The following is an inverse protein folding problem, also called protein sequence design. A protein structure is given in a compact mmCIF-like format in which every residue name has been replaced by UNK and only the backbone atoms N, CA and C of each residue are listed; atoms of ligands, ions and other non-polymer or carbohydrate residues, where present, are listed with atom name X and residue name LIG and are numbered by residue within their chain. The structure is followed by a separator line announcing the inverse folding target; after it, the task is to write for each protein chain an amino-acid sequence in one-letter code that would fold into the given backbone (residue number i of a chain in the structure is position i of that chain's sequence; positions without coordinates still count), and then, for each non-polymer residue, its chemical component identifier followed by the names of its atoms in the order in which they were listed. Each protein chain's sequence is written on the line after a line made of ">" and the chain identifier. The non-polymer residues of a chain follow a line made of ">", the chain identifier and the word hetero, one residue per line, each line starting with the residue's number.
data_IF_893972148956
#
_entry.id   IF_893972148956
#
_cell.length_a   1.000
_cell.length_b   1.000
_cell.length_c   1.000
_cell.angle_alpha   90.00
_cell.angle_beta   90.00
_cell.angle_gamma   90.00
#
_symmetry.space_group_name_H-M   'P 1'
#
loop_
_entity.id
_entity.type
_entity.pdbx_description
1 polymer ?
#
# COMPACT_ATOMS: atom_id res chain seq x y z
N UNK A 1 9.92 -13.82 6.92
CA UNK A 1 11.23 -12.92 6.50
C UNK A 1 10.71 -11.78 7.68
N UNK A 2 11.35 -11.25 8.66
CA UNK A 2 11.24 -9.85 9.16
C UNK A 2 12.52 -9.14 9.44
N UNK A 3 12.64 -7.41 8.84
CA UNK A 3 13.46 -6.67 9.03
C UNK A 3 13.03 -5.99 10.69
N UNK A 4 13.72 -6.90 11.77
CA UNK A 4 13.15 -5.52 12.89
C UNK A 4 12.74 -7.46 14.12
N UNK A 5 12.72 -6.87 15.11
CA UNK A 5 12.28 -8.04 16.17
C UNK A 5 10.61 -8.62 15.81
N UNK A 6 11.18 -10.18 15.79
CA UNK A 6 10.03 -10.37 14.87
C UNK A 6 9.27 -11.52 16.33
N UNK A 7 9.31 -10.90 17.68
CA UNK A 7 8.71 -11.58 18.66
C UNK A 7 7.34 -10.25 19.05
N UNK A 8 7.89 -9.10 18.56
CA UNK A 8 6.66 -8.57 18.63
C UNK A 8 5.18 -8.68 17.55
N UNK A 9 5.71 -9.29 16.27
CA UNK A 9 4.84 -10.00 15.29
C UNK A 9 4.48 -11.65 14.98
N UNK A 10 4.81 -12.48 16.31
CA UNK A 10 4.84 -13.65 16.20
C UNK A 10 3.71 -14.03 16.45
N UNK A 11 2.76 -13.39 17.56
CA UNK A 11 1.53 -14.11 17.51
C UNK A 11 0.09 -13.62 16.86
N UNK A 12 0.02 -12.57 16.42
CA UNK A 12 -0.15 -11.54 14.88
C UNK A 12 -0.32 -12.80 13.95
N UNK A 13 1.00 -13.29 13.06
CA UNK A 13 1.11 -14.19 12.14
C UNK A 13 0.88 -15.15 11.95
N UNK A 14 1.17 -15.73 13.91
CA UNK A 14 0.69 -17.21 14.10
C UNK A 14 -1.00 -17.43 13.91
N UNK A 15 -1.45 -16.32 13.83
CA UNK A 15 -2.95 -16.60 13.72
C UNK A 15 -3.67 -16.48 12.17
N UNK A 16 -2.64 -16.27 11.62
CA UNK A 16 -2.97 -15.75 10.28
C UNK A 16 -2.15 -17.22 9.55
N UNK A 17 -1.65 -18.33 10.58
CA UNK A 17 -0.84 -19.85 9.76
C UNK A 17 0.37 -19.85 9.56
N UNK A 18 1.18 -18.50 10.03
CA UNK A 18 2.58 -18.05 10.08
C UNK A 18 3.19 -19.61 11.06
N UNK A 19 4.11 -20.18 10.43
CA UNK A 19 4.50 -21.24 11.35
C UNK A 19 6.14 -20.97 11.61
N UNK A 20 6.59 -20.08 10.91
CA UNK A 20 7.81 -19.40 11.97
C UNK A 20 8.38 -18.08 11.16
N UNK A 21 8.85 -17.52 11.98
CA UNK A 21 9.18 -16.16 12.07
C UNK A 21 11.03 -15.27 12.37
N UNK A 22 11.60 -15.75 10.72
CA UNK A 22 12.70 -15.55 10.33
C UNK A 22 12.98 -13.75 11.05
N UNK A 23 13.88 -13.80 11.77
CA UNK A 23 14.09 -12.17 11.90
C UNK A 23 15.27 -11.34 12.25
N UNK A 24 15.78 -10.47 12.04
CA UNK A 24 16.89 -10.38 11.41
C UNK A 24 17.38 -8.88 12.85
N UNK A 25 16.48 -8.85 13.94
CA UNK A 25 16.72 -8.32 15.11
C UNK A 25 16.96 -6.81 14.56
N UNK A 26 17.34 -5.99 15.57
CA UNK A 26 17.25 -4.41 15.16
C UNK A 26 18.66 -4.10 14.30
N UNK A 27 18.36 -3.81 13.19
CA UNK A 27 18.87 -2.97 11.94
C UNK A 27 20.22 -2.00 12.24
N UNK A 28 20.26 -1.35 13.88
CA UNK A 28 21.04 -0.78 14.15
C UNK A 28 21.16 0.93 13.27
N UNK A 29 20.46 1.23 12.55
CA UNK A 29 20.30 2.46 11.67
C UNK A 29 20.81 1.86 10.18
N UNK A 30 20.78 0.87 9.64
CA UNK A 30 21.20 -0.15 8.56
C UNK A 30 19.75 0.56 7.83
N UNK A 31 20.13 0.40 6.62
CA UNK A 31 18.77 0.56 5.71
C UNK A 31 17.76 -1.17 5.61
N UNK A 32 16.68 -1.59 5.57
CA UNK A 32 16.09 -2.45 5.52
C UNK A 32 16.38 -3.51 4.40
N UNK A 33 16.36 -2.76 3.21
CA UNK A 33 16.63 -3.66 1.70
C UNK A 33 17.25 -4.30 1.86
N UNK A 34 18.54 -3.60 2.01
CA UNK A 34 20.03 -4.13 2.11
C UNK A 34 20.25 -5.34 3.10
N UNK A 35 19.84 -5.06 4.23
CA UNK A 35 20.22 -5.97 5.61
C UNK A 35 19.37 -7.18 5.21
N UNK A 36 17.55 -7.06 5.12
CA UNK A 36 17.25 -8.13 4.97
C UNK A 36 17.13 -8.77 3.43
N UNK A 37 17.38 -8.60 2.20
CA UNK A 37 17.73 -8.88 1.09
C UNK A 37 19.18 -10.00 1.27
N UNK A 38 20.05 -9.48 2.00
CA UNK A 38 21.38 -10.34 2.00
C UNK A 38 21.13 -11.66 3.32
N UNK A 39 20.49 -10.78 4.47
CA UNK A 39 20.42 -11.85 5.34
C UNK A 39 19.44 -13.30 5.04
N UNK A 40 18.20 -12.79 4.02
CA UNK A 40 17.69 -13.72 3.07
C UNK A 40 18.80 -15.20 2.30
N UNK A 41 18.79 -13.94 1.34
CA UNK A 41 20.03 -14.95 0.49
C UNK A 41 21.03 -15.73 1.13
N UNK A 42 21.66 -14.95 1.73
CA UNK A 42 23.02 -15.92 2.92
C UNK A 42 22.14 -17.39 3.36
N UNK A 43 21.00 -17.08 4.20
CA UNK A 43 20.22 -18.58 4.72
C UNK A 43 19.63 -19.03 3.63
N UNK A 44 19.33 -18.54 2.60
CA UNK A 44 19.02 -20.15 1.14
C UNK A 44 20.44 -21.01 0.75
N UNK A 45 21.25 -19.55 0.09
CA UNK A 45 22.90 -20.14 -0.37
C UNK A 45 23.51 -21.13 0.99
N UNK A 46 23.69 -20.88 1.97
CA UNK A 46 23.97 -21.71 3.33
C UNK A 46 23.44 -22.73 3.61
N UNK A 47 22.24 -22.86 3.84
CA UNK A 47 21.02 -23.53 4.09
C UNK A 47 20.47 -23.67 5.50
N UNK A 48 20.64 -22.22 5.65
CA UNK A 48 19.77 -21.98 7.03
C UNK A 48 18.30 -22.21 7.45
N UNK A 49 18.05 -22.23 5.61
CA UNK A 49 16.55 -22.51 5.67
C UNK A 49 16.61 -22.98 4.00
N UNK A 50 15.41 -24.07 4.33
CA UNK A 50 14.94 -24.89 3.43
C UNK A 50 14.48 -23.76 2.05
N UNK A 51 15.15 -23.82 0.98
CA UNK A 51 14.74 -22.80 0.08
C UNK A 51 13.49 -22.89 -0.49
N UNK A 52 12.49 -21.57 -0.21
CA UNK A 52 11.31 -21.52 -0.67
C UNK A 52 10.81 -21.95 -1.90
N UNK A 53 9.73 -22.39 -2.63
CA UNK A 53 9.22 -22.36 -3.78
C UNK A 53 8.68 -20.75 -3.94
N UNK A 54 8.31 -19.99 -3.42
CA UNK A 54 7.59 -18.88 -3.72
C UNK A 54 8.40 -18.09 -2.46
N UNK A 55 8.83 -16.96 -2.78
CA UNK A 55 8.84 -15.65 -1.97
C UNK A 55 7.88 -14.75 -2.34
N UNK A 56 6.68 -14.23 -1.59
CA UNK A 56 5.77 -13.02 -1.65
C UNK A 56 6.24 -11.88 -0.38
N UNK A 57 6.12 -10.66 -1.14
CA UNK A 57 5.96 -9.58 -0.87
C UNK A 57 5.62 -8.49 -0.84
N UNK A 58 4.90 -7.55 0.38
CA UNK A 58 3.96 -6.54 -0.28
C UNK A 58 4.55 -5.23 -1.18
N UNK A 59 3.70 -5.24 -2.21
CA UNK A 59 4.44 -4.20 -3.33
C UNK A 59 4.53 -2.66 -2.34
N UNK A 60 5.26 -2.36 -1.26
CA UNK A 60 5.13 -1.32 -0.79
C UNK A 60 6.89 -1.13 -0.75
N UNK A 61 7.22 0.26 0.16
CA UNK A 61 8.85 0.68 -0.42
C UNK A 61 9.74 -0.53 0.16
N UNK A 62 9.75 -0.51 1.07
CA UNK A 62 10.42 -1.99 1.91
C UNK A 62 10.55 -2.83 0.73
N UNK A 63 9.23 -3.21 0.44
CA UNK A 63 8.98 -4.70 -0.23
C UNK A 63 9.85 -4.44 -1.56
N UNK A 64 9.35 -3.72 -2.19
CA UNK A 64 10.40 -3.49 -3.66
C UNK A 64 12.01 -3.50 -3.50
N UNK A 65 12.24 -2.47 -2.81
CA UNK A 65 13.61 -2.24 -2.33
C UNK A 65 14.27 -4.30 -1.91
N UNK A 66 13.67 -5.08 -1.44
CA UNK A 66 13.83 -5.88 -0.25
C UNK A 66 13.94 -6.92 -1.58
N UNK A 67 12.88 -6.92 -2.68
CA UNK A 67 12.76 -7.83 -4.05
C UNK A 67 13.58 -7.97 -4.66
N UNK A 68 13.92 -6.55 -5.65
CA UNK A 68 14.86 -6.27 -6.45
C UNK A 68 15.96 -6.60 -6.29
N UNK A 69 16.59 -6.06 -5.01
CA UNK A 69 17.94 -6.85 -4.51
C UNK A 69 17.88 -8.67 -4.16
N UNK A 70 17.08 -9.43 -3.42
CA UNK A 70 17.29 -10.34 -3.16
C UNK A 70 16.97 -11.09 -5.09
N UNK A 71 16.55 -10.87 -5.81
CA UNK A 71 16.26 -11.16 -7.11
C UNK A 71 17.77 -11.06 -7.90
N UNK A 72 18.38 -10.02 -7.73
CA UNK A 72 20.35 -9.97 -8.33
C UNK A 72 21.03 -11.17 -7.28
N UNK A 73 20.65 -11.35 -6.25
CA UNK A 73 21.54 -11.96 -4.94
C UNK A 73 21.17 -13.86 -5.46
N UNK A 74 19.79 -13.77 -5.73
CA UNK A 74 19.87 -15.31 -5.85
C UNK A 74 19.44 -15.88 -7.31
N UNK A 75 20.11 -14.80 -8.06
CA UNK A 75 19.68 -14.92 -9.99
C UNK A 75 18.93 -15.66 -10.12
N UNK A 76 17.77 -14.65 -9.85
CA UNK A 76 15.87 -15.52 -10.13
C UNK A 76 15.17 -13.87 -10.37
N UNK A 77 14.19 -13.83 -11.28
CA UNK A 77 13.26 -13.51 -11.32
C UNK A 77 12.19 -12.70 -10.73
N UNK A 78 11.62 -11.76 -11.05
CA UNK A 78 10.45 -10.85 -10.49
C UNK A 78 9.49 -10.55 -10.77
N UNK A 79 8.20 -10.98 -10.29
CA UNK A 79 6.91 -10.27 -10.96
C UNK A 79 6.30 -9.27 -10.09
N UNK A 80 5.56 -8.48 -10.01
CA UNK A 80 5.55 -7.50 -9.47
C UNK A 80 4.35 -6.56 -9.78
N UNK A 81 3.32 -6.00 -8.60
CA UNK A 81 2.34 -5.59 -8.92
C UNK A 81 1.03 -6.88 -8.89
N UNK A 82 1.42 -7.67 -8.09
CA UNK A 82 0.67 -9.13 -8.99
C UNK A 82 -0.99 -8.79 -7.57
N UNK A 83 -2.02 -8.45 -8.21
CA UNK A 83 -3.46 -8.62 -7.79
C UNK A 83 -4.43 -9.99 -7.61
N UNK A 84 -3.39 -10.86 -7.62
CA UNK A 84 -4.55 -12.44 -7.83
C UNK A 84 -3.32 -13.43 -8.03
N UNK A 85 -3.27 -14.51 -7.30
CA UNK A 85 -2.56 -15.45 -7.35
C UNK A 85 -3.45 -16.83 -7.51
N UNK A 86 -2.65 -17.76 -8.87
CA UNK A 86 -3.64 -19.07 -9.38
C UNK A 86 -2.54 -20.22 -9.26
N UNK A 87 -3.33 -20.91 -9.11
CA UNK A 87 -2.83 -22.36 -9.05
C UNK A 87 -2.96 -22.51 -10.41
N UNK A 88 -2.03 -23.12 -11.36
CA UNK A 88 -1.79 -24.39 -12.70
C UNK A 88 -1.37 -25.18 -12.49
N UNK A 89 -1.94 -26.58 -11.54
CA UNK A 89 -1.41 -27.65 -11.65
C UNK A 89 -0.33 -27.65 -10.25
N UNK A 90 0.77 -27.42 -10.32
CA UNK A 90 2.03 -27.52 -9.35
C UNK A 90 2.57 -25.98 -9.15
N UNK A 91 2.25 -24.86 -10.12
CA UNK A 91 3.05 -23.78 -10.33
C UNK A 91 1.94 -22.48 -9.56
N UNK A 92 2.89 -21.85 -9.37
CA UNK A 92 1.84 -20.36 -9.25
C UNK A 92 1.96 -19.61 -10.72
N UNK A 93 0.90 -18.82 -10.70
CA UNK A 93 0.41 -17.70 -11.92
C UNK A 93 -0.14 -16.64 -11.09
N UNK A 94 0.57 -15.68 -11.54
CA UNK A 94 0.03 -14.15 -10.82
C UNK A 94 -0.90 -13.31 -12.08
N UNK A 95 -1.92 -12.49 -11.65
CA UNK A 95 -2.01 -11.95 -12.98
C UNK A 95 -2.38 -10.24 -12.13
N UNK A 96 -1.28 -9.87 -12.95
CA UNK A 96 -0.86 -8.32 -13.26
C UNK A 96 -1.67 -7.64 -14.15
N UNK A 97 -2.11 -6.03 -13.18
CA UNK A 97 -2.27 -4.88 -14.20
C UNK A 97 -1.48 -4.31 -14.23
N UNK A 98 -1.10 -4.13 -15.92
CA UNK A 98 -0.58 -2.81 -16.94
C UNK A 98 -1.34 -1.86 -17.31
N UNK A 99 -0.28 -0.83 -17.80
CA UNK A 99 -0.50 0.04 -18.30
C UNK A 99 -1.65 1.24 -17.75
N UNK A 100 -1.83 1.05 -16.21
CA UNK A 100 -2.84 1.60 -15.18
C UNK A 100 -4.07 0.90 -15.08
N UNK A 101 -3.63 -0.02 -15.38
CA UNK A 101 -5.15 -1.20 -14.96
C UNK A 101 -5.69 -1.25 -15.97
N UNK A 102 -5.82 -1.32 -17.24
CA UNK A 102 -6.15 -1.00 -18.28
C UNK A 102 -6.51 -2.53 -19.12
N UNK A 103 -5.02 -3.39 -18.88
CA UNK A 103 -5.29 -4.28 -19.14
C UNK A 103 -4.28 -5.38 -18.00
N UNK A 104 -4.99 -6.48 -18.19
CA UNK A 104 -4.32 -7.43 -17.35
C UNK A 104 -3.76 -8.42 -18.27
N UNK A 105 -2.37 -8.94 -16.95
CA UNK A 105 -1.55 -9.80 -17.94
C UNK A 105 -1.84 -11.05 -17.01
N UNK A 106 -1.42 -12.37 -17.44
CA UNK A 106 -1.41 -13.42 -16.85
C UNK A 106 0.43 -13.91 -17.18
N UNK A 107 0.97 -14.00 -15.88
CA UNK A 107 2.40 -14.03 -15.96
C UNK A 107 2.95 -15.22 -14.77
N UNK A 108 3.86 -16.53 -15.05
CA UNK A 108 4.68 -17.42 -14.67
C UNK A 108 5.71 -17.31 -14.66
N UNK A 109 6.59 -17.71 -13.96
CA UNK A 109 8.00 -18.00 -14.20
C UNK A 109 8.27 -19.14 -14.41
N UNK A 110 9.00 -19.63 -15.11
CA UNK A 110 9.59 -20.54 -15.70
C UNK A 110 11.32 -20.79 -15.92
N UNK A 111 12.04 -20.72 -14.69
CA UNK A 111 13.21 -20.84 -14.15
C UNK A 111 13.12 -21.90 -13.10
N UNK A 112 14.27 -22.17 -12.44
CA UNK A 112 14.24 -22.67 -11.28
C UNK A 112 13.89 -22.46 -9.40
N UNK A 113 13.41 -21.61 -9.64
CA UNK A 113 13.05 -20.73 -8.39
C UNK A 113 14.50 -20.16 -7.51
N UNK A 114 13.48 -19.94 -6.19
CA UNK A 114 13.09 -19.08 -5.59
C UNK A 114 11.92 -18.26 -6.63
N UNK A 115 10.54 -18.47 -6.72
CA UNK A 115 9.39 -17.49 -7.33
C UNK A 115 9.34 -16.03 -6.59
N UNK A 116 9.59 -14.71 -6.91
CA UNK A 116 10.02 -13.63 -6.06
C UNK A 116 8.53 -12.89 -6.90
N UNK A 117 7.02 -12.96 -5.74
CA UNK A 117 6.04 -11.99 -6.05
C UNK A 117 5.95 -10.71 -5.15
N UNK A 118 6.13 -10.07 -6.18
CA UNK A 118 5.44 -8.47 -5.56
C UNK A 118 3.79 -8.32 -5.24
N UNK A 119 2.94 -8.85 -4.30
CA UNK A 119 1.95 -8.70 -3.75
C UNK A 119 1.11 -7.60 -3.80
N UNK A 120 0.51 -6.40 -4.30
CA UNK A 120 -0.33 -5.69 -4.49
C UNK A 120 -0.78 -5.56 -2.75
N UNK A 121 -0.87 -4.34 -1.77
CA UNK A 121 -1.32 -4.50 -0.65
C UNK A 121 -3.08 -4.27 -1.17
N UNK A 122 -3.72 -4.63 -0.33
CA UNK A 122 -5.65 -4.95 0.09
C UNK A 122 -5.64 -6.01 -1.42
N UNK A 123 -4.61 -6.79 -1.84
CA UNK A 123 -5.24 -7.25 -3.13
C UNK A 123 -5.99 -8.75 -2.61
N UNK A 124 -5.42 -9.12 -1.30
CA UNK A 124 -6.27 -10.59 -0.88
C UNK A 124 -6.65 -10.00 0.62
N UNK A 125 -7.96 -11.07 1.12
CA UNK A 125 -8.72 -10.84 2.25
C UNK A 125 -7.25 -11.62 3.27
N UNK A 126 -6.98 -11.15 4.58
CA UNK A 126 -6.31 -11.68 5.61
C UNK A 126 -7.08 -12.89 5.94
N UNK A 127 -6.83 -14.04 5.80
CA UNK A 127 -7.48 -15.22 6.71
C UNK A 127 -6.92 -15.69 7.66
N UNK A 128 -7.66 -16.26 9.04
CA UNK A 128 -7.34 -16.29 10.52
C UNK A 128 -7.41 -17.56 10.16
N UNK A 129 -6.14 -18.67 9.78
CA UNK A 129 -6.19 -20.45 9.75
C UNK A 129 -5.27 -20.48 10.79
N UNK A 130 -4.54 -19.71 11.79
CA UNK A 130 -3.66 -20.72 12.48
C UNK A 130 -4.45 -21.11 14.28
N UNK A 131 -3.43 -19.90 14.54
CA UNK A 131 -3.66 -20.24 16.32
C UNK A 131 -2.81 -20.46 17.24
N UNK A 132 -1.03 -20.71 16.75
CA UNK A 132 -0.52 -20.34 17.74
C UNK A 132 0.64 -19.53 17.61
N UNK A 133 1.31 -18.94 17.79
CA UNK A 133 2.51 -18.29 18.11
C UNK A 133 3.29 -18.75 16.99
N UNK A 134 4.07 -18.20 15.81
CA UNK A 134 5.05 -18.67 15.05
C UNK A 134 6.38 -18.66 16.29
N UNK A 135 7.02 -19.49 15.64
CA UNK A 135 8.34 -19.74 15.86
C UNK A 135 9.61 -18.68 15.58
N UNK A 136 9.75 -17.69 16.83
CA UNK A 136 11.31 -16.96 16.02
C UNK A 136 12.58 -17.50 15.96
N UNK A 137 13.14 -17.31 15.07
CA UNK A 137 14.02 -18.21 14.76
C UNK A 137 15.01 -16.68 14.17
N UNK A 138 16.41 -16.50 14.36
CA UNK A 138 17.43 -15.86 14.08
C UNK A 138 18.02 -15.99 12.42
N UNK A 139 17.63 -14.26 11.67
CA UNK A 139 18.14 -14.31 10.58
C UNK A 139 19.41 -13.74 10.50
N UNK A 140 20.46 -14.17 10.70
CA UNK A 140 21.69 -13.25 10.65
C UNK A 140 22.09 -12.34 9.43
N UNK A 141 21.95 -10.92 9.61
CA UNK A 141 22.48 -10.24 8.18
C UNK A 141 24.40 -10.41 8.22
N UNK A 142 24.16 -11.06 7.39
CA UNK A 142 26.03 -11.10 7.15
C UNK A 142 26.57 -9.66 6.53
N UNK A 143 27.99 -10.27 6.52
CA UNK A 143 28.58 -8.81 6.26
C UNK A 143 28.25 -7.92 4.85
N UNK A 144 28.15 -6.79 4.71
CA UNK A 144 27.44 -6.21 3.60
C UNK A 144 28.26 -5.67 2.81
N UNK A 145 29.53 -5.71 3.49
CA UNK A 145 30.57 -4.78 2.78
C UNK A 145 29.78 -3.50 2.08
N UNK A 146 30.69 -2.69 1.00
CA UNK A 146 30.50 -1.80 0.44
C UNK A 146 28.60 -1.33 0.23
N UNK A 147 28.08 -2.31 0.25
CA UNK A 147 26.60 -2.84 -0.38
C UNK A 147 25.72 -1.94 1.12
N UNK A 148 26.72 -1.83 2.32
CA UNK A 148 25.84 -1.81 3.29
C UNK A 148 25.94 -0.21 4.07
N UNK A 149 26.78 1.13 3.09
CA UNK A 149 27.63 1.67 3.19
C UNK A 149 26.26 3.38 3.57
N UNK A 150 25.37 2.95 3.28
CA UNK A 150 23.80 3.72 3.82
C UNK A 150 23.24 3.31 4.91
N UNK A 151 23.24 4.80 5.86
CA UNK A 151 22.88 4.59 7.10
C UNK A 151 21.74 5.89 7.59
N UNK A 152 20.92 5.21 7.99
CA UNK A 152 20.15 5.95 8.68
C UNK A 152 20.32 6.92 9.93
N UNK A 153 20.48 8.32 9.59
CA UNK A 153 20.43 9.37 10.34
C UNK A 153 19.35 9.43 11.06
N UNK A 154 18.12 10.00 10.27
CA UNK A 154 17.37 10.57 11.24
C UNK A 154 16.12 9.62 10.48
N UNK A 155 14.96 9.74 11.09
CA UNK A 155 13.48 8.96 11.17
C UNK A 155 12.69 10.35 11.49
N UNK A 156 11.69 10.44 10.88
CA UNK A 156 10.47 11.58 11.04
C UNK A 156 9.10 10.64 10.96
N UNK A 157 8.14 10.72 11.95
CA UNK A 157 7.34 10.05 11.48
C UNK A 157 6.31 11.14 11.83
N UNK A 158 5.19 11.43 10.67
CA UNK A 158 4.17 12.21 10.66
C UNK A 158 3.56 12.05 11.70
N UNK A 159 3.18 12.95 12.55
CA UNK A 159 2.33 12.86 13.32
C UNK A 159 1.08 13.39 12.76
N UNK A 160 -0.16 12.07 12.52
CA UNK A 160 -1.41 12.41 12.00
C UNK A 160 -2.48 12.21 13.22
N UNK A 161 -3.65 13.08 12.79
CA UNK A 161 -4.73 13.11 13.99
C UNK A 161 -5.74 12.43 12.96
N UNK A 162 -6.69 11.73 13.30
CA UNK A 162 -7.42 10.83 12.96
C UNK A 162 -7.06 9.38 12.33
N UNK A 163 -7.65 9.17 11.75
CA UNK A 163 -7.49 7.61 11.29
C UNK A 163 -6.16 7.48 9.77
N UNK A 164 -5.64 6.60 10.06
CA UNK A 164 -4.19 6.82 8.78
C UNK A 164 -5.20 6.32 7.60
N UNK A 165 -4.82 7.28 6.97
CA UNK A 165 -5.45 7.05 4.90
C UNK A 165 -5.44 6.13 4.52
N UNK A 166 -4.76 4.94 4.66
CA UNK A 166 -4.47 3.89 4.55
C UNK A 166 -4.94 2.99 4.64
N UNK A 167 -5.72 2.97 6.13
CA UNK A 167 -6.63 1.73 6.91
C UNK A 167 -7.57 2.71 7.02
N UNK A 168 -8.03 3.79 6.90
CA UNK A 168 -9.68 4.05 7.20
C UNK A 168 -10.49 3.38 6.15
N UNK A 169 -11.45 3.42 7.05
CA UNK A 169 -12.90 3.32 6.84
C UNK A 169 -13.72 3.78 5.74
N UNK A 170 -13.69 5.01 5.88
CA UNK A 170 -13.95 6.45 5.17
C UNK A 170 -12.97 7.17 4.63
N UNK A 171 -13.22 7.75 3.25
CA UNK A 171 -11.40 8.88 3.06
C UNK A 171 -12.85 9.80 2.39
N UNK A 172 -12.77 11.05 2.73
CA UNK A 172 -12.83 12.25 2.02
C UNK A 172 -11.59 12.90 1.18
N UNK A 173 -11.69 13.29 0.11
CA UNK A 173 -10.33 13.61 -0.80
C UNK A 173 -11.16 14.82 -1.25
N UNK A 174 -9.97 15.58 -1.03
CA UNK A 174 -9.84 16.93 -2.35
C UNK A 174 -9.00 16.84 -3.00
N UNK A 175 -9.36 17.81 -4.35
CA UNK A 175 -9.00 17.95 -5.52
C UNK A 175 -8.73 19.37 -5.97
N UNK A 176 -8.09 19.79 -7.29
CA UNK A 176 -7.84 21.10 -7.23
C UNK A 176 -9.16 21.92 -7.54
N UNK A 177 -10.45 21.72 -7.77
CA UNK A 177 -11.66 21.55 -7.75
C UNK A 177 -12.27 22.92 -6.49
N UNK A 178 -11.54 22.32 -5.56
CA UNK A 178 -12.12 23.21 -4.16
C UNK A 178 -11.31 24.82 -4.89
N UNK A 179 -10.06 25.31 -5.57
CA UNK A 179 -9.89 26.19 -5.94
C UNK A 179 -8.94 27.08 -4.94
N UNK A 180 -8.72 26.57 -3.85
CA UNK A 180 -7.94 27.24 -2.75
C UNK A 180 -7.36 26.60 -1.88
N UNK A 181 -6.21 26.69 -0.89
CA UNK A 181 -5.79 25.85 0.09
C UNK A 181 -7.04 25.91 1.61
N UNK A 182 -7.33 27.35 1.75
CA UNK A 182 -8.28 27.73 3.01
C UNK A 182 -9.05 26.78 2.45
N UNK A 183 -10.39 26.34 1.21
CA UNK A 183 -10.82 25.58 1.07
C UNK A 183 -10.79 23.95 1.66
N UNK A 184 -9.79 23.93 2.05
CA UNK A 184 -9.27 22.12 2.44
C UNK A 184 -9.94 21.81 3.75
N UNK A 185 -10.13 22.90 4.15
CA UNK A 185 -10.90 23.01 6.04
C UNK A 185 -12.69 22.14 5.91
N UNK A 186 -13.24 22.48 4.51
CA UNK A 186 -14.32 21.68 4.42
C UNK A 186 -13.92 20.21 3.88
N UNK A 187 -12.79 20.23 3.95
CA UNK A 187 -12.54 18.55 3.57
C UNK A 187 -12.30 17.82 5.36
N UNK A 188 -11.22 18.46 5.70
CA UNK A 188 -10.78 18.11 6.54
C UNK A 188 -12.51 18.43 8.38
N UNK A 189 -13.47 18.99 7.83
CA UNK A 189 -14.48 18.98 8.28
C UNK A 189 -15.29 17.97 8.51
N UNK A 190 -15.49 18.02 7.02
CA UNK A 190 -16.74 16.54 6.90
C UNK A 190 -15.87 15.29 7.17
N UNK A 191 -14.43 15.62 7.39
CA UNK A 191 -13.37 14.12 7.26
C UNK A 191 -13.80 13.77 9.16
N UNK A 192 -13.64 15.09 9.52
CA UNK A 192 -13.67 15.05 11.15
C UNK A 192 -14.90 14.19 11.80
N UNK A 193 -15.96 14.76 11.05
CA UNK A 193 -17.54 14.67 11.13
C UNK A 193 -18.01 13.16 11.22
N UNK A 194 -17.36 12.36 10.01
CA UNK A 194 -17.78 11.25 9.81
C UNK A 194 -16.74 10.24 10.47
N UNK A 195 -15.99 10.25 11.44
CA UNK A 195 -14.74 10.07 11.84
C UNK A 195 -13.73 9.39 10.99
N UNK A 196 -13.37 10.07 9.26
CA UNK A 196 -12.67 9.73 8.04
C UNK A 196 -11.62 9.89 8.45
N UNK A 197 -10.78 9.59 7.33
CA UNK A 197 -9.28 10.11 7.15
C UNK A 197 -9.43 11.27 5.94
N UNK A 198 -8.82 12.54 5.86
CA UNK A 198 -8.90 13.39 4.83
C UNK A 198 -7.97 13.02 3.75
N UNK A 199 -7.77 12.97 2.49
CA UNK A 199 -6.77 12.72 1.61
C UNK A 199 -6.82 13.87 0.58
N UNK A 200 -6.07 13.85 -0.55
CA UNK A 200 -6.19 14.99 -1.43
C UNK A 200 -5.29 14.02 -2.67
N UNK A 201 -6.14 14.50 -3.71
CA UNK A 201 -4.81 14.46 -5.41
C UNK A 201 -3.96 14.92 -5.43
N UNK A 202 -2.70 14.41 -6.03
CA UNK A 202 -1.41 15.18 -6.52
C UNK A 202 -1.47 17.02 -6.56
N UNK A 203 -2.19 17.34 -7.21
CA UNK A 203 -2.67 18.52 -8.46
C UNK A 203 -2.51 19.15 -6.89
N UNK A 204 -2.91 19.03 -5.78
CA UNK A 204 -2.77 19.85 -4.38
C UNK A 204 -1.91 19.82 -3.80
N UNK A 205 -1.14 18.37 -3.84
CA UNK A 205 -0.01 18.16 -3.14
C UNK A 205 0.83 19.35 -3.80
N UNK A 206 1.00 18.75 -4.68
CA UNK A 206 2.22 19.70 -5.56
C UNK A 206 2.07 21.49 -5.69
N UNK A 207 0.90 21.49 -5.29
CA UNK A 207 0.42 23.13 -4.94
C UNK A 207 0.92 23.82 -3.79
N UNK A 208 0.85 22.40 -2.77
CA UNK A 208 1.73 22.74 -1.84
C UNK A 208 0.24 23.18 -0.39
N UNK A 209 -0.54 22.85 -1.06
CA UNK A 209 -1.96 22.66 0.24
C UNK A 209 -2.33 22.02 1.11
N UNK A 210 -1.10 20.96 1.36
CA UNK A 210 -1.59 19.80 1.96
C UNK A 210 -0.36 18.96 1.89
N UNK A 211 0.01 18.02 3.02
CA UNK A 211 1.04 17.43 3.23
C UNK A 211 1.28 16.10 2.00
N UNK A 212 2.38 15.99 1.43
CA UNK A 212 2.17 14.25 0.72
C UNK A 212 2.07 12.85 1.18
N UNK A 213 1.84 13.21 2.86
CA UNK A 213 1.10 12.10 3.38
C UNK A 213 -0.67 11.85 2.84
N UNK A 214 -1.19 12.66 2.92
CA UNK A 214 -2.24 12.78 2.43
C UNK A 214 -2.69 12.60 0.97
N UNK A 215 -1.69 12.05 0.18
CA UNK A 215 -1.59 11.96 -1.52
C UNK A 215 -1.98 10.74 -1.93
N UNK A 216 -3.56 10.54 -2.51
CA UNK A 216 -4.02 9.09 -2.91
C UNK A 216 -3.77 8.99 -4.62
N UNK A 217 -3.44 8.04 -4.74
CA UNK A 217 -2.86 8.22 -6.27
C UNK A 217 -1.74 6.52 -6.51
N UNK A 218 -0.91 6.27 -7.83
CA UNK A 218 -0.22 5.93 -8.24
C UNK A 218 1.40 5.80 -7.47
N UNK A 219 1.93 7.36 -7.25
CA UNK A 219 2.34 7.99 -6.94
C UNK A 219 2.30 8.22 -5.26
N UNK A 220 1.11 7.95 -4.53
CA UNK A 220 0.53 7.93 -3.04
C UNK A 220 0.24 6.96 -2.72
N UNK A 221 -0.56 7.04 -1.60
CA UNK A 221 -1.77 5.79 -0.85
C UNK A 221 -2.80 5.26 -1.77
N UNK A 222 -2.31 4.04 -1.64
CA UNK A 222 -3.40 3.31 -2.14
C UNK A 222 -4.59 3.18 -1.40
N UNK A 223 -5.59 3.59 -1.54
CA UNK A 223 -6.81 3.41 -0.71
C UNK A 223 -7.74 2.49 -0.94
N UNK A 224 -8.46 1.30 0.01
CA UNK A 224 -9.62 0.80 -0.31
C UNK A 224 -10.33 1.15 0.65
N UNK A 225 -11.48 2.13 1.14
CA UNK A 225 -12.08 2.29 1.99
C UNK A 225 -14.14 1.59 2.08
N UNK A 226 -14.47 1.48 2.93
CA UNK A 226 -15.94 1.32 2.71
C UNK A 226 -16.12 2.72 1.89
N UNK A 227 -16.01 3.56 1.78
CA UNK A 227 -16.83 4.70 1.23
C UNK A 227 -15.52 5.71 0.94
N UNK A 228 -15.44 6.25 0.05
CA UNK A 228 -14.71 7.46 -1.00
C UNK A 228 -15.29 8.12 -1.01
N UNK A 229 -15.32 9.55 -0.99
CA UNK A 229 -15.49 10.87 -1.26
C UNK A 229 -14.43 11.59 -2.18
N UNK A 230 -14.93 11.50 -2.94
CA UNK A 230 -14.01 12.56 -4.32
C UNK A 230 -14.94 13.99 -4.20
N UNK A 231 -13.86 14.74 -3.80
CA UNK A 231 -14.58 16.66 -3.82
C UNK A 231 -13.84 17.96 -4.55
N UNK A 232 -14.29 17.34 -6.18
CA UNK A 232 -13.47 18.46 -6.76
C UNK A 232 -12.33 17.99 -7.24
N UNK A 233 -12.10 16.29 -7.73
CA UNK A 233 -11.44 15.93 -8.10
C UNK A 233 -11.62 15.29 -9.58
N UNK A 234 -10.68 15.38 -10.52
CA UNK A 234 -11.31 14.93 -12.05
C UNK A 234 -11.37 13.70 -12.30
N UNK A 235 -10.70 12.86 -11.43
CA UNK A 235 -10.26 11.79 -12.37
C UNK A 235 -9.34 11.24 -12.70
N UNK A 236 -8.55 11.84 -12.78
CA UNK A 236 -7.21 11.70 -13.51
C UNK A 236 -6.82 9.96 -13.56
N UNK A 237 -5.67 9.17 -14.07
CA UNK A 237 -5.88 7.83 -14.25
C UNK A 237 -4.80 7.42 -13.06
N UNK A 238 -3.82 8.52 -12.73
CA UNK A 238 -3.27 7.94 -11.78
C UNK A 238 -3.32 8.64 -10.62
N UNK A 239 -4.64 9.00 -10.25
CA UNK A 239 -5.64 8.93 -8.99
C UNK A 239 -6.56 7.80 -8.90
N UNK A 240 -6.80 7.63 -9.55
CA UNK A 240 -7.78 6.26 -10.16
C UNK A 240 -7.19 5.33 -9.32
N UNK A 241 -6.24 4.99 -9.81
CA UNK A 241 -5.02 3.69 -9.22
C UNK A 241 -5.12 3.89 -8.05
N UNK A 242 -5.16 4.74 -7.14
CA UNK A 242 -4.78 4.72 -6.10
C UNK A 242 -6.18 4.57 -5.07
N UNK A 243 -7.04 4.37 -5.66
CA UNK A 243 -9.01 4.41 -5.44
C UNK A 243 -9.77 3.78 -5.92
N UNK A 244 -9.63 3.52 -6.99
CA UNK A 244 -11.15 2.56 -7.42
C UNK A 244 -10.91 1.22 -6.89
N UNK A 245 -10.41 0.84 -5.83
CA UNK A 245 -10.54 -0.55 -5.19
C UNK A 245 -11.60 -0.18 -3.94
N UNK A 246 -12.06 0.84 -3.84
CA UNK A 246 -12.88 1.19 -2.72
C UNK A 246 -14.33 0.88 -2.74
N UNK A 247 -15.20 0.20 -2.01
CA UNK A 247 -16.65 -0.08 -1.60
C UNK A 247 -17.89 0.48 -2.36
N UNK A 248 -17.65 1.85 -1.48
CA UNK A 248 -18.68 2.87 -2.59
C UNK A 248 -17.62 4.44 -2.87
N UNK A 249 -17.73 4.76 -4.22
CA UNK A 249 -17.54 6.15 -4.57
C UNK A 249 -18.48 6.95 -5.11
N UNK A 250 -18.17 8.01 -3.76
CA UNK A 250 -19.48 9.21 -4.00
C UNK A 250 -18.28 10.22 -4.62
N UNK A 251 -18.61 11.08 -5.98
CA UNK A 251 -17.77 12.30 -6.88
C UNK A 251 -18.66 13.56 -6.55
N UNK A 252 -18.28 14.51 -6.13
CA UNK A 252 -18.77 15.68 -6.04
C UNK A 252 -17.93 16.72 -7.49
N UNK A 253 -18.49 16.91 -8.23
CA UNK A 253 -17.41 17.41 -8.74
C UNK A 253 -18.77 18.93 -10.12
N UNK A 254 -18.11 20.24 -10.14
CA UNK A 254 -19.20 20.79 -10.86
C UNK A 254 -19.09 20.84 -12.78
N UNK A 255 -17.96 20.06 -13.27
CA UNK A 255 -17.69 19.18 -14.83
C UNK A 255 -18.33 18.37 -14.86
N UNK A 256 -19.89 18.06 -15.13
CA UNK A 256 -20.57 16.79 -15.62
C UNK A 256 -19.76 15.56 -16.59
N UNK A 257 -18.97 16.26 -16.94
CA UNK A 257 -17.70 15.28 -17.91
C UNK A 257 -16.38 14.85 -17.03
N UNK A 258 -16.56 15.03 -15.63
CA UNK A 258 -15.05 14.59 -15.23
C UNK A 258 -15.58 13.04 -15.44
N UNK A 259 -13.98 12.82 -15.67
CA UNK A 259 -13.72 11.47 -15.60
C UNK A 259 -13.82 10.28 -14.31
N UNK A 260 -14.22 10.95 -12.98
CA UNK A 260 -13.87 10.86 -12.44
C UNK A 260 -15.71 9.72 -11.91
N UNK A 261 -16.73 10.70 -12.95
CA UNK A 261 -17.91 9.87 -12.47
C UNK A 261 -18.15 8.32 -13.22
N UNK A 262 -17.02 7.94 -14.15
CA UNK A 262 -17.60 6.50 -14.83
C UNK A 262 -16.70 5.97 -13.65
N UNK A 263 -16.21 6.11 -12.83
CA UNK A 263 -16.22 5.30 -11.48
C UNK A 263 -16.96 5.60 -10.06
N UNK A 264 -17.81 6.40 -10.20
CA UNK A 264 -18.65 6.65 -8.91
C UNK A 264 -19.51 6.14 -8.86
N UNK A 265 -20.07 5.05 -7.44
CA UNK A 265 -21.18 4.54 -7.71
C UNK A 265 -22.59 6.43 -7.03
N UNK A 266 -22.42 7.11 -7.00
CA UNK A 266 -23.01 8.28 -6.51
C UNK A 266 -21.93 9.57 -7.23
N UNK A 267 -22.78 10.03 -8.12
CA UNK A 267 -22.60 11.93 -8.64
C UNK A 267 -23.39 12.81 -8.47
N UNK A 268 -22.63 13.35 -7.61
CA UNK A 268 -23.55 15.05 -8.06
C UNK A 268 -22.69 16.23 -8.56
N UNK A 269 -23.12 16.25 -9.33
CA UNK A 269 -22.97 17.45 -10.28
C UNK A 269 -23.43 19.22 -9.77
N UNK A 270 -21.85 19.53 -9.16
CA UNK A 270 -23.03 20.52 -7.84
C UNK A 270 -20.86 21.43 -7.71
N UNK A 271 -20.92 22.53 -7.16
CA UNK A 271 -20.09 23.45 -6.93
C UNK A 271 -19.88 22.86 -5.34
N UNK A 272 -18.45 22.31 -5.09
CA UNK A 272 -18.09 21.77 -3.59
C UNK A 272 -18.17 22.26 -2.39
N UNK A 273 -18.37 24.26 -2.45
CA UNK A 273 -18.38 25.22 -1.46
C UNK A 273 -20.20 25.08 -1.22
N UNK A 274 -20.57 24.55 -1.95
CA UNK A 274 -22.57 24.27 -2.03
C UNK A 274 -22.63 22.96 -1.44
N UNK A 275 -21.87 22.01 -1.63
CA UNK A 275 -23.02 20.86 -1.81
C UNK A 275 -22.07 20.13 -0.06
N UNK A 276 -20.74 20.46 0.09
CA UNK A 276 -19.82 20.03 1.53
C UNK A 276 -20.73 20.45 2.39
N UNK A 277 -20.71 21.70 2.55
CA UNK A 277 -21.31 22.92 4.12
C UNK A 277 -23.20 21.58 4.15
N UNK A 278 -23.95 21.68 2.79
CA UNK A 278 -25.42 21.35 2.90
C UNK A 278 -25.37 19.66 3.26
N UNK A 279 -24.20 18.65 3.01
CA UNK A 279 -23.84 17.53 3.50
C UNK A 279 -23.53 17.61 4.77
N UNK A 280 -22.44 18.43 5.42
CA UNK A 280 -22.27 18.14 6.44
C UNK A 280 -23.77 18.75 7.51
N UNK A 281 -24.14 20.00 7.62
CA UNK A 281 -25.44 19.86 8.20
C UNK A 281 -26.63 18.98 8.02
N UNK A 282 -26.58 18.06 7.03
CA UNK A 282 -27.77 16.82 6.80
C UNK A 282 -27.15 15.62 7.68
N UNK A 283 -25.81 15.67 8.18
CA UNK A 283 -25.28 14.57 8.89
C UNK A 283 -25.09 15.02 10.03
N UNK A 284 -25.26 16.21 10.79
CA UNK A 284 -25.48 16.92 12.13
C UNK A 284 -26.47 16.60 13.10
N UNK A 285 -27.96 16.48 11.80
CA UNK A 285 -29.41 16.07 12.07
C UNK A 285 -29.54 14.71 12.26
N UNK A 286 -28.36 13.59 12.20
CA UNK A 286 -28.86 12.24 12.60
C UNK A 286 -27.79 12.25 14.22
#
# INVERSE_FOLDING_TARGET
>A
FCGGDGAACAAELGDHGVTAVHATGDLDGRMKGVSVASAVAAAISDGGVVAPDAILLGTTYDGRDVAARLSVKLDVSVLSNVVDLRLDGDRLVGVEPVFGGTLNVTSRFTGGGPDIWLVRPKSFEPAAVGGSPAEVVDLPVPDLGSTGGAVVRDRFTEESEGPKLDEAAIVVSGGRGLGAAEAYSLIEGLAKQLGAAPGASRAIVDAGWVPYSYQVGQTGKVVKPTVYIACGISGATQHLVGMKGSKNIIAINKDSEAPIFAVADLGIVGDVHKVLPKLTEALEGR
#
